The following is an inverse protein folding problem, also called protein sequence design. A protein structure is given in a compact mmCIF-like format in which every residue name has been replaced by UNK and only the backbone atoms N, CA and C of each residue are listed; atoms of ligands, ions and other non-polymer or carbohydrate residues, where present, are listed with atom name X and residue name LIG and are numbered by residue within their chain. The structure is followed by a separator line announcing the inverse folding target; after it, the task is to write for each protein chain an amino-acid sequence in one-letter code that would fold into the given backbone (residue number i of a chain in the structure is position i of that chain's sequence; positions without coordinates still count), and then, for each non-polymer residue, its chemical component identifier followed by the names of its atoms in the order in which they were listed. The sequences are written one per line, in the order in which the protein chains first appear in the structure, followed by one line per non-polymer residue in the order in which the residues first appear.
data_IF_841067788968
#
_entry.id   IF_841067788968
#
_cell.length_a   1.000
_cell.length_b   1.000
_cell.length_c   1.000
_cell.angle_alpha   90.00
_cell.angle_beta   90.00
_cell.angle_gamma   90.00
#
_symmetry.space_group_name_H-M   'P 1'
#
loop_
_entity.id
_entity.type
_entity.pdbx_description
1 polymer ?
#
# COMPACT_ATOMS: atom_id res chain seq x y z
N UNK A 1 -8.44 -14.62 -5.64
CA UNK A 1 -8.84 -13.68 -6.52
C UNK A 1 -7.63 -12.71 -5.77
N UNK A 2 -6.35 -12.22 -5.78
CA UNK A 2 -5.80 -11.50 -5.10
C UNK A 2 -6.10 -10.50 -5.49
N UNK A 3 -6.46 -9.64 -4.23
CA UNK A 3 -6.72 -8.35 -4.38
C UNK A 3 -5.83 -7.19 -4.18
N UNK A 4 -5.78 -6.62 -5.44
CA UNK A 4 -4.68 -5.30 -5.50
C UNK A 4 -5.20 -4.48 -6.06
N UNK A 5 -4.59 -3.76 -5.20
CA UNK A 5 -4.75 -2.11 -5.07
C UNK A 5 -3.63 -1.27 -6.19
N UNK A 6 -2.90 -0.67 -6.74
CA UNK A 6 -2.52 -0.21 -7.41
C UNK A 6 -2.18 1.49 -6.93
N UNK A 7 -1.46 1.97 -6.79
CA UNK A 7 -1.44 3.18 -5.38
C UNK A 7 -0.67 4.13 -6.70
N UNK A 8 0.18 3.66 -6.94
CA UNK A 8 1.03 5.04 -8.12
C UNK A 8 2.10 3.83 -9.12
N UNK A 9 2.97 4.17 -9.89
CA UNK A 9 3.42 3.27 -10.67
C UNK A 9 4.75 3.03 -10.15
N UNK A 10 4.96 2.65 -8.53
CA UNK A 10 6.04 2.20 -7.85
C UNK A 10 5.45 1.41 -6.71
N UNK A 11 4.59 1.40 -6.28
CA UNK A 11 3.48 0.83 -5.14
C UNK A 11 2.51 -0.02 -5.41
N UNK A 12 2.14 -1.07 -4.86
CA UNK A 12 0.66 -1.44 -5.12
C UNK A 12 0.31 -2.43 -3.73
N UNK A 13 -0.66 -2.31 -3.21
CA UNK A 13 -0.85 -2.83 -1.95
C UNK A 13 -1.68 -4.41 -2.33
N UNK A 14 -1.64 -5.17 -1.61
CA UNK A 14 -2.00 -6.99 -1.74
C UNK A 14 -2.87 -7.17 -0.30
N UNK A 15 -4.40 -7.23 -0.41
CA UNK A 15 -4.64 -8.46 0.46
C UNK A 15 -4.50 -9.66 0.62
N UNK A 16 -3.90 -9.93 1.77
CA UNK A 16 -3.98 -11.24 2.15
C UNK A 16 -5.48 -12.21 2.79
N UNK A 17 -6.15 -12.80 2.53
CA UNK A 17 -6.91 -13.38 3.54
C UNK A 17 -6.32 -13.57 5.18
N UNK A 18 -7.15 -13.04 5.71
CA UNK A 18 -7.12 -13.51 7.07
C UNK A 18 -6.07 -14.84 7.30
N UNK A 19 -5.39 -15.28 7.75
CA UNK A 19 -5.04 -17.10 8.05
C UNK A 19 -5.94 -17.42 9.12
N UNK A 20 -6.80 -18.70 9.05
CA UNK A 20 -7.66 -18.33 10.00
C UNK A 20 -7.52 -18.83 12.00
N UNK A 21 -6.15 -18.70 11.55
CA UNK A 21 -5.27 -18.89 12.88
C UNK A 21 -5.58 -17.59 14.13
N UNK A 22 -5.74 -16.39 13.49
CA UNK A 22 -5.68 -15.19 13.87
C UNK A 22 -7.12 -14.22 13.31
N UNK A 23 -7.85 -14.58 14.65
CA UNK A 23 -9.37 -13.97 13.73
C UNK A 23 -9.54 -12.83 13.96
N UNK A 24 -8.84 -11.75 13.25
CA UNK A 24 -8.80 -10.14 12.88
C UNK A 24 -7.63 -9.37 12.07
N UNK A 25 -8.10 -9.18 11.15
CA UNK A 25 -7.94 -8.02 10.37
C UNK A 25 -7.26 -8.48 9.34
N UNK A 26 -7.59 -8.27 8.00
CA UNK A 26 -6.29 -8.91 6.62
C UNK A 26 -5.36 -8.19 6.81
N UNK A 27 -4.50 -8.85 6.38
CA UNK A 27 -2.92 -9.02 6.59
C UNK A 27 -3.01 -7.81 4.43
N UNK A 28 -2.63 -6.82 5.42
CA UNK A 28 -1.90 -5.58 4.01
C UNK A 28 -0.48 -5.78 3.47
N UNK A 29 -0.20 -6.32 2.59
CA UNK A 29 0.76 -6.21 2.24
C UNK A 29 1.36 -4.92 0.90
N UNK A 30 2.41 -4.29 1.60
CA UNK A 30 3.38 -2.86 0.75
C UNK A 30 4.40 -3.62 -0.50
N UNK A 31 3.58 -3.57 -1.22
CA UNK A 31 4.77 -4.31 -2.71
C UNK A 31 5.70 -2.88 -3.35
N UNK A 32 6.83 -2.72 -3.79
CA UNK A 32 7.16 -2.19 -4.65
C UNK A 32 7.31 -2.74 -5.68
N UNK A 33 6.63 -2.30 -7.08
CA UNK A 33 6.32 -2.86 -8.48
C UNK A 33 7.69 -2.21 -9.21
N UNK A 34 8.05 -3.82 -9.37
CA UNK A 34 9.29 -3.74 -10.24
C UNK A 34 9.22 -4.88 -11.63
N UNK A 35 10.14 -4.38 -12.32
CA UNK A 35 10.62 -5.10 -13.90
C UNK A 35 11.55 -6.17 -14.11
N UNK A 36 11.11 -7.25 -14.31
CA UNK A 36 12.33 -8.03 -14.65
C UNK A 36 13.11 -7.61 -15.91
N UNK A 37 14.07 -8.40 -16.73
CA UNK A 37 15.03 -8.21 -17.89
C UNK A 37 14.07 -8.41 -18.64
N UNK A 38 13.06 -9.26 -18.78
CA UNK A 38 11.57 -9.81 -19.53
C UNK A 38 10.74 -8.52 -20.06
N UNK A 39 10.38 -7.34 -19.17
CA UNK A 39 9.54 -6.57 -18.72
C UNK A 39 7.91 -6.94 -17.90
N UNK A 40 8.37 -8.40 -17.20
CA UNK A 40 7.24 -8.78 -16.97
C UNK A 40 6.95 -7.98 -15.23
N UNK A 41 6.01 -7.43 -14.81
CA UNK A 41 5.67 -6.97 -13.69
C UNK A 41 5.76 -7.74 -12.63
N UNK A 42 6.84 -7.81 -11.47
CA UNK A 42 6.62 -8.54 -10.27
C UNK A 42 6.25 -7.37 -9.23
N UNK A 43 6.11 -7.97 -8.23
CA UNK A 43 6.07 -7.24 -6.90
C UNK A 43 6.79 -8.02 -5.82
N UNK A 44 7.86 -6.70 -5.58
CA UNK A 44 8.62 -7.27 -4.38
C UNK A 44 7.44 -6.69 -3.36
N UNK A 45 7.90 -7.91 -2.15
CA UNK A 45 6.94 -7.67 -0.37
C UNK A 45 8.18 -6.50 -0.25
N UNK A 46 7.83 -5.18 0.21
CA UNK A 46 7.96 -4.37 1.24
C UNK A 46 8.16 -4.69 2.71
N UNK A 47 6.26 -4.79 3.24
CA UNK A 47 6.51 -4.93 4.51
C UNK A 47 4.80 -5.66 4.34
N UNK A 48 4.21 -6.87 5.52
CA UNK A 48 3.16 -6.81 6.05
C UNK A 48 2.26 -5.75 6.79
N UNK A 49 1.38 -5.65 7.02
CA UNK A 49 0.63 -4.53 7.82
C UNK A 49 -0.70 -5.09 8.30
N UNK A 50 -0.64 -4.77 9.80
CA UNK A 50 -1.63 -5.11 10.56
C UNK A 50 -2.88 -4.05 10.36
N UNK A 51 -2.75 -2.91 9.73
CA UNK A 51 -3.77 -1.84 10.04
C UNK A 51 -3.33 -0.57 8.25
N UNK A 52 -4.42 -0.21 7.88
CA UNK A 52 -4.29 0.40 6.60
C UNK A 52 -3.50 1.85 7.24
N UNK A 53 -3.43 2.48 8.44
CA UNK A 53 -2.92 3.82 8.77
C UNK A 53 -1.19 2.99 9.04
N UNK A 54 -0.79 1.92 9.75
CA UNK A 54 0.77 1.35 9.64
C UNK A 54 0.92 1.20 8.14
N UNK A 55 0.86 1.04 7.68
CA UNK A 55 0.72 0.45 6.12
C UNK A 55 0.78 2.17 5.53
N UNK A 56 0.03 3.13 5.29
CA UNK A 56 0.52 4.20 4.59
C UNK A 56 1.68 5.12 5.30
N UNK A 57 1.48 5.40 6.55
CA UNK A 57 2.71 5.83 7.37
C UNK A 57 4.04 5.04 6.88
N UNK A 58 4.02 4.20 6.82
CA UNK A 58 5.60 3.59 6.63
C UNK A 58 5.80 3.64 4.67
N UNK A 59 5.04 3.88 3.83
CA UNK A 59 4.70 4.03 2.53
C UNK A 59 5.50 5.33 2.53
N UNK A 60 4.72 6.25 3.23
CA UNK A 60 5.34 7.60 3.11
C UNK A 60 6.97 7.64 3.45
N UNK A 61 7.14 7.71 4.32
CA UNK A 61 8.57 7.31 5.12
C UNK A 61 9.19 6.59 4.19
N UNK A 62 8.94 5.63 3.29
CA UNK A 62 9.79 4.50 2.46
C UNK A 62 9.84 5.63 1.15
N UNK A 63 8.92 6.38 0.31
CA UNK A 63 8.59 7.49 -0.51
C UNK A 63 9.86 8.31 -0.35
N UNK A 64 9.20 9.02 1.05
CA UNK A 64 9.98 10.21 1.16
C UNK A 64 11.40 9.79 1.19
N UNK A 65 12.00 8.84 2.30
CA UNK A 65 13.32 8.59 2.33
C UNK A 65 13.93 8.21 0.52
N UNK A 66 13.65 7.61 -0.42
CA UNK A 66 13.70 7.43 -1.98
C UNK A 66 13.65 8.52 -3.16
N UNK A 67 12.40 9.74 -2.39
CA UNK A 67 12.64 10.62 -3.38
C UNK A 67 13.19 11.49 -4.11
N UNK A 68 14.22 11.92 -2.95
CA UNK A 68 15.17 13.23 -3.00
C UNK A 68 14.40 14.34 -2.22
N UNK A 69 13.51 14.84 -2.29
CA UNK A 69 12.63 15.52 -1.60
C UNK A 69 13.26 16.55 -0.46
N UNK A 70 13.69 17.79 -1.15
CA UNK A 70 14.74 18.68 -0.22
C UNK A 70 13.80 20.01 0.40
N UNK A 71 12.91 20.24 -0.09
CA UNK A 71 12.07 20.95 0.73
C UNK A 71 10.90 20.54 1.49
N UNK A 72 10.68 21.56 2.48
CA UNK A 72 9.24 21.09 3.51
C UNK A 72 7.74 21.24 2.67
N UNK A 73 7.60 22.08 1.62
CA UNK A 73 5.89 22.06 0.65
C UNK A 73 6.08 20.88 0.23
N UNK A 74 7.32 20.35 -0.68
CA UNK A 74 7.21 18.88 -1.43
C UNK A 74 6.81 17.73 -0.01
N UNK A 75 7.40 17.86 0.37
CA UNK A 75 7.37 16.81 1.98
C UNK A 75 5.95 16.74 2.16
N UNK A 76 5.55 17.95 2.39
CA UNK A 76 3.80 18.35 2.88
C UNK A 76 3.11 17.44 1.21
N UNK A 77 3.38 17.90 0.13
CA UNK A 77 2.33 17.79 -1.00
C UNK A 77 2.83 16.17 -1.24
N UNK A 78 3.50 15.31 -1.33
CA UNK A 78 3.85 14.06 -1.34
C UNK A 78 3.20 12.91 -0.42
N UNK A 79 3.44 13.83 0.80
CA UNK A 79 2.63 12.85 1.88
C UNK A 79 0.68 12.66 1.81
N UNK A 80 0.48 14.06 1.37
CA UNK A 80 -0.81 14.31 0.78
C UNK A 80 -1.09 13.55 -0.25
N UNK A 81 -0.46 13.51 -1.23
CA UNK A 81 -0.76 12.59 -2.58
C UNK A 81 -0.66 11.45 -2.31
N UNK A 82 -0.13 10.63 -1.63
CA UNK A 82 -0.09 9.05 -1.12
C UNK A 82 -1.27 8.41 -0.48
N UNK A 83 -1.76 9.76 0.40
CA UNK A 83 -2.67 9.37 1.51
C UNK A 83 -4.18 9.17 0.59
N UNK A 84 -4.14 10.41 -0.14
CA UNK A 84 -5.26 10.37 -1.35
C UNK A 84 -5.36 9.00 -2.36
N UNK A 85 -3.88 8.72 -2.69
CA UNK A 85 -4.48 7.88 -3.51
C UNK A 85 -4.79 6.54 -2.90
N UNK A 86 -3.79 6.14 -1.70
CA UNK A 86 -4.51 4.90 -0.33
C UNK A 86 -5.99 5.09 -0.48
N UNK A 87 -6.38 6.53 0.16
CA UNK A 87 -7.70 6.35 0.28
C UNK A 87 -8.28 5.74 -0.83
N UNK A 88 -8.26 6.92 -1.78
CA UNK A 88 -9.35 5.84 -3.16
C UNK A 88 -9.12 4.40 -3.44
N UNK A 89 -7.60 4.11 -3.40
CA UNK A 89 -7.77 2.32 -3.74
C UNK A 89 -8.35 2.10 -2.59
N UNK A 90 -8.61 2.27 -1.21
CA UNK A 90 -9.48 1.60 -0.01
C UNK A 90 -10.77 1.42 -0.22
N UNK A 91 -11.09 2.95 -0.67
CA UNK A 91 -12.22 3.26 -1.22
C UNK A 91 -13.19 2.07 -2.09
N UNK A 92 -12.61 2.17 -3.41
CA UNK A 92 -12.43 1.53 -4.34
C UNK A 92 -12.97 -0.38 -4.14
N UNK A 93 -12.10 -0.62 -2.96
CA UNK A 93 -11.96 -1.53 -2.25
C UNK A 93 -13.38 -1.59 -0.92
N UNK A 94 -14.60 -2.44 -1.95
CA UNK A 94 -15.94 -2.99 -1.25
C UNK A 94 -15.49 -4.38 -1.07
N UNK A 95 -15.02 -4.50 0.33
CA UNK A 95 -14.93 -5.88 0.81
C UNK A 95 -16.36 -5.76 1.83
N UNK A 96 -17.17 -6.33 1.53
CA UNK A 96 -18.46 -5.81 2.35
C UNK A 96 -18.68 -6.85 3.83
N UNK A 97 -16.99 -7.69 3.99
CA UNK A 97 -16.94 -8.51 5.07
C UNK A 97 -15.79 -7.69 6.15
N UNK A 98 -15.46 -6.42 6.48
CA UNK A 98 -14.63 -5.46 7.01
C UNK A 98 -14.70 -4.59 7.46
N UNK A 99 -16.01 -4.37 7.87
CA UNK A 99 -17.33 -3.23 8.61
C UNK A 99 -17.41 -4.15 9.95
N UNK A 100 -16.93 -3.65 10.84
CA UNK A 100 -17.54 -4.03 12.05
C UNK A 100 -18.95 -3.28 12.20
N UNK A 101 -20.09 -4.32 12.77
CA UNK A 101 -21.32 -3.84 12.70
C UNK A 101 -20.98 -2.98 13.75
#
# INVERSE_FOLDING_TARGET
MIDEIVIDARYAITLCEPTKTLGRIPNLVLNEIKFTKENERVLAVIAHYPTRVSLVNDLVHHRIYRSGINSISALVEETKRLAELCEKGFKDFHSPNLLPK
#
